data_IF_311106063841
#
_entry.id   IF_311106063841
#
_cell.length_a   1.000
_cell.length_b   1.000
_cell.length_c   1.000
_cell.angle_alpha   90.00
_cell.angle_beta   90.00
_cell.angle_gamma   90.00
#
_symmetry.space_group_name_H-M   'P 1'
#
loop_
_entity.id
_entity.type
_entity.pdbx_description
1 polymer ?
#
# COMPACT_ATOMS: atom_id res chain seq x y z
N UNK A 1 13.97 4.76 16.55
CA UNK A 1 12.59 5.03 16.23
C UNK A 1 11.81 4.41 15.20
N UNK A 2 10.81 4.56 15.29
CA UNK A 2 9.73 3.66 14.77
C UNK A 2 9.83 3.89 12.92
N UNK A 3 9.54 3.23 12.23
CA UNK A 3 9.34 3.50 10.80
C UNK A 3 7.57 3.81 10.84
N UNK A 4 7.25 4.13 10.03
CA UNK A 4 5.54 4.50 9.83
C UNK A 4 5.83 3.93 8.26
N UNK A 5 4.14 2.66 8.38
CA UNK A 5 3.66 2.17 7.32
C UNK A 5 2.02 2.52 6.76
N UNK A 6 2.17 3.10 5.34
CA UNK A 6 0.94 3.34 5.27
C UNK A 6 0.30 2.04 4.54
N UNK A 7 -0.63 1.68 5.04
CA UNK A 7 -1.69 0.84 4.03
C UNK A 7 -2.80 1.18 3.68
N UNK A 8 -2.65 0.80 2.04
CA UNK A 8 -4.05 1.71 1.11
C UNK A 8 -4.78 0.27 0.99
N UNK A 9 -5.84 0.15 1.07
CA UNK A 9 -6.45 -0.72 1.21
C UNK A 9 -8.08 -0.46 1.26
N UNK A 10 -8.95 -0.89 0.51
CA UNK A 10 -10.78 -0.73 0.23
C UNK A 10 -11.41 -1.57 1.51
N UNK A 11 -10.51 -2.53 1.86
CA UNK A 11 -11.52 -3.61 2.78
C UNK A 11 -10.92 -3.24 4.18
N UNK A 12 -11.77 -2.79 5.05
CA UNK A 12 -11.92 -2.74 6.46
C UNK A 12 -11.44 -3.76 6.88
N UNK A 13 -11.54 -4.74 7.02
CA UNK A 13 -10.96 -6.01 7.66
C UNK A 13 -9.95 -6.28 7.22
N UNK A 14 -9.16 -6.54 6.13
CA UNK A 14 -7.53 -6.86 5.73
C UNK A 14 -6.92 -5.47 6.50
N UNK A 15 -7.31 -4.20 6.33
CA UNK A 15 -6.28 -3.30 7.10
C UNK A 15 -6.31 -3.31 8.45
N UNK A 16 -7.44 -3.89 8.95
CA UNK A 16 -7.40 -4.33 10.49
C UNK A 16 -6.38 -5.16 11.11
N UNK A 17 -6.87 -6.33 10.39
CA UNK A 17 -5.43 -7.29 10.26
C UNK A 17 -3.81 -6.74 10.19
N UNK A 18 -3.70 -6.26 8.79
CA UNK A 18 -2.39 -5.59 8.76
C UNK A 18 -1.95 -4.71 9.48
N UNK A 19 -2.96 -4.03 9.75
CA UNK A 19 -2.52 -3.15 10.95
C UNK A 19 -2.22 -3.55 12.26
N UNK A 20 -2.48 -4.30 12.77
CA UNK A 20 -2.51 -5.26 13.79
C UNK A 20 -1.11 -5.90 13.77
N UNK A 21 -0.60 -6.78 12.93
CA UNK A 21 0.62 -7.46 12.73
C UNK A 21 1.43 -6.47 12.55
N UNK A 22 1.56 -5.33 12.11
CA UNK A 22 2.78 -4.51 11.50
C UNK A 22 2.81 -3.47 12.51
N UNK A 23 1.86 -2.78 14.08
CA UNK A 23 1.97 -2.83 15.15
C UNK A 23 2.01 -3.31 16.00
N UNK A 24 2.45 -5.10 15.90
CA UNK A 24 3.00 -5.58 16.89
C UNK A 24 4.33 -6.26 16.82
N UNK A 25 4.65 -5.63 15.41
CA UNK A 25 6.31 -6.21 14.93
C UNK A 25 6.87 -4.88 15.46
N UNK A 26 6.21 -3.70 16.17
CA UNK A 26 7.19 -2.34 16.26
C UNK A 26 7.18 -1.16 15.40
N UNK A 27 5.99 -1.40 14.63
CA UNK A 27 5.98 0.09 13.45
C UNK A 27 4.92 0.54 13.76
N UNK A 28 4.82 2.24 12.85
CA UNK A 28 3.51 2.88 13.20
C UNK A 28 2.99 2.65 12.01
N UNK A 29 1.32 2.44 11.90
CA UNK A 29 0.87 2.51 11.20
C UNK A 29 -0.34 3.53 10.63
N UNK A 30 -0.43 4.01 9.70
CA UNK A 30 -1.56 5.19 8.66
C UNK A 30 -2.05 4.19 8.08
N UNK A 31 -3.65 4.32 7.88
CA UNK A 31 -4.27 3.94 7.13
C UNK A 31 -4.99 4.23 5.99
N UNK A 32 -5.55 3.58 4.58
CA UNK A 32 -6.08 4.51 3.93
C UNK A 32 -7.67 3.88 2.68
N UNK A 33 -8.33 4.11 2.86
CA UNK A 33 -9.08 3.32 2.40
C UNK A 33 -9.48 3.03 0.50
N UNK A 34 -9.47 4.66 0.13
CA UNK A 34 -9.17 4.79 -1.24
C UNK A 34 -7.84 5.63 -1.75
N UNK A 35 -7.63 5.62 -3.19
CA UNK A 35 -6.23 6.44 -3.47
C UNK A 35 -6.59 8.14 -3.16
N UNK A 36 -7.11 8.81 -2.79
CA UNK A 36 -7.26 9.96 -2.83
C UNK A 36 -6.84 10.45 -0.93
N UNK A 37 -7.59 9.47 -0.29
CA UNK A 37 -7.18 9.60 0.88
C UNK A 37 -5.72 8.52 0.75
N UNK A 38 -5.44 8.31 0.57
CA UNK A 38 -3.65 7.61 0.48
C UNK A 38 -3.02 8.92 0.38
N UNK A 39 -3.20 9.39 -0.54
CA UNK A 39 -2.63 10.93 -1.25
C UNK A 39 -2.65 11.78 0.04
N UNK A 40 -3.55 11.77 0.39
CA UNK A 40 -3.73 13.34 1.49
C UNK A 40 -2.76 12.31 2.71
N UNK A 41 -2.82 11.26 3.10
CA UNK A 41 -2.13 10.85 4.27
C UNK A 41 -0.79 11.09 3.76
N UNK A 42 -0.88 10.46 3.18
CA UNK A 42 1.05 10.78 2.59
C UNK A 42 1.45 12.34 2.78
N UNK A 43 0.88 12.96 2.39
CA UNK A 43 1.16 14.30 2.71
C UNK A 43 1.23 14.71 4.29
N UNK A 44 0.27 14.22 4.74
CA UNK A 44 0.34 14.84 5.85
C UNK A 44 0.92 14.65 7.24
N UNK A 45 1.86 13.08 6.50
CA UNK A 45 2.49 12.47 7.88
C UNK A 45 3.76 11.57 6.81
N UNK A 46 4.94 11.84 7.84
CA UNK A 46 6.26 10.94 7.14
C UNK A 46 5.84 9.23 6.69
N UNK A 47 6.18 8.68 5.49
CA UNK A 47 5.84 7.56 5.22
C UNK A 47 7.42 6.77 5.28
N UNK A 48 7.59 5.54 5.66
CA UNK A 48 8.27 5.27 5.28
C UNK A 48 8.56 4.07 4.28
N UNK A 49 6.85 3.37 4.07
CA UNK A 49 6.75 1.89 3.49
C UNK A 49 5.42 2.38 3.09
N UNK A 50 4.74 2.08 1.64
CA UNK A 50 3.49 2.19 1.07
C UNK A 50 2.93 0.94 0.88
N UNK A 51 1.98 -0.17 1.98
CA UNK A 51 1.70 -1.04 1.27
C UNK A 51 0.21 -0.86 0.42
N UNK A 52 -0.08 -1.29 -0.94
CA UNK A 52 -0.68 -0.68 -1.70
C UNK A 52 -1.72 -1.51 -2.23
N UNK A 53 -2.87 -1.48 -2.62
CA UNK A 53 -3.69 -2.54 -3.12
C UNK A 53 -4.06 -1.87 -4.77
N UNK A 54 -4.26 -2.53 -5.74
CA UNK A 54 -3.97 -2.03 -6.48
C UNK A 54 -5.81 -2.07 -6.83
N UNK A 55 -6.79 -2.77 -6.46
CA UNK A 55 -7.81 -2.80 -7.24
C UNK A 55 -8.61 -2.10 -5.93
N UNK A 56 -8.86 -1.15 -6.55
CA UNK A 56 -9.68 -0.32 -5.61
C UNK A 56 -10.28 1.03 -6.27
N UNK A 57 -11.27 1.18 -5.62
CA UNK A 57 -12.55 2.58 -6.53
C UNK A 57 -11.33 4.09 -6.48
N UNK A 58 -12.27 5.22 -6.87
CA UNK A 58 -12.07 6.56 -7.45
C UNK A 58 -10.11 5.98 -8.22
N UNK A 59 -9.13 6.66 -7.62
CA UNK A 59 -7.67 6.55 -7.72
C UNK A 59 -7.66 5.11 -7.08
N UNK A 60 -7.47 4.50 -8.22
CA UNK A 60 -6.93 2.86 -7.59
C UNK A 60 -5.68 2.94 -7.77
N UNK A 61 -4.83 1.86 -7.11
CA UNK A 61 -3.07 1.91 -6.62
C UNK A 61 -2.38 1.35 -7.97
N UNK A 62 -2.59 1.29 -9.27
CA UNK A 62 -1.69 1.94 -9.96
C UNK A 62 -1.61 3.78 -10.10
N UNK A 63 -2.42 3.67 -9.93
CA UNK A 63 -2.47 5.62 -9.99
C UNK A 63 -2.03 6.34 -8.77
N UNK A 64 -2.07 5.87 -7.92
CA UNK A 64 -1.87 6.37 -6.70
C UNK A 64 -0.07 6.07 -6.66
N UNK A 65 0.14 4.50 -7.15
CA UNK A 65 1.85 4.41 -7.42
C UNK A 65 2.72 5.78 -8.42
N UNK A 66 1.46 5.83 -9.54
CA UNK A 66 2.31 6.64 -10.58
C UNK A 66 2.84 8.23 -9.43
N UNK A 67 1.35 8.66 -9.14
CA UNK A 67 1.33 9.88 -8.65
C UNK A 67 2.27 9.71 -7.95
N UNK A 68 2.33 9.49 -6.56
CA UNK A 68 3.90 9.29 -5.68
C UNK A 68 5.30 9.13 -6.55
N UNK A 69 5.35 8.56 -7.68
CA UNK A 69 7.02 8.47 -8.20
C UNK A 69 7.11 9.86 -8.75
N UNK A 70 5.71 10.45 -8.60
CA UNK A 70 6.14 11.92 -9.49
C UNK A 70 6.92 12.83 -8.45
N UNK A 71 7.19 12.88 -7.37
CA UNK A 71 8.03 13.69 -5.97
C UNK A 71 8.15 12.50 -4.69
N UNK A 72 8.81 11.52 -4.55
CA UNK A 72 9.11 10.29 -3.88
C UNK A 72 9.73 9.38 -4.55
N UNK A 73 10.60 9.04 -3.41
CA UNK A 73 11.08 7.39 -3.91
C UNK A 73 10.59 6.27 -2.73
N UNK A 74 9.76 6.56 -2.60
CA UNK A 74 9.21 5.58 -0.72
C UNK A 74 9.19 4.67 -1.16
N UNK A 75 9.72 3.11 -0.91
CA UNK A 75 9.35 2.05 -1.12
C UNK A 75 7.91 1.47 -1.24
N UNK A 76 7.79 1.23 -2.59
CA UNK A 76 5.71 0.87 -2.57
C UNK A 76 5.94 -0.54 -2.94
N UNK A 77 5.13 -1.62 -1.84
CA UNK A 77 5.00 -3.03 -2.45
C UNK A 77 3.26 -3.07 -2.55
N UNK A 78 3.52 -3.21 -3.75
CA UNK A 78 1.38 -3.68 -4.32
C UNK A 78 1.19 -4.56 -3.79
N UNK A 79 -0.35 -4.69 -3.42
CA UNK A 79 -0.86 -5.92 -3.10
C UNK A 79 -1.91 -6.41 -3.53
N UNK A 80 -1.59 -7.71 -4.35
CA UNK A 80 -2.54 -8.11 -5.41
C UNK A 80 -3.26 -9.43 -5.56
N UNK A 81 -4.22 -9.63 -5.89
CA UNK A 81 -4.99 -10.89 -6.02
C UNK A 81 -4.40 -11.82 -6.89
N UNK A 82 -4.50 -13.18 -5.91
CA UNK A 82 -4.24 -14.77 -6.72
C UNK A 82 -4.43 -14.90 -8.03
N UNK A 83 -3.83 -14.84 -9.12
CA UNK A 83 -3.82 -14.85 -10.28
C UNK A 83 -3.98 -13.80 -11.17
N UNK A 84 -3.97 -12.50 -10.63
CA UNK A 84 -3.88 -10.92 -10.96
C UNK A 84 -1.82 -11.20 -11.26
N UNK A 85 -1.81 -12.15 -11.93
CA UNK A 85 0.07 -11.81 -12.21
C UNK A 85 0.16 -10.50 -13.28
N UNK A 86 -0.14 -10.30 -14.71
CA UNK A 86 -0.61 -8.84 -15.04
C UNK A 86 -0.40 -7.64 -14.35
N UNK A 87 -0.99 -7.89 -13.04
CA UNK A 87 -1.13 -6.57 -12.55
C UNK A 87 0.38 -6.29 -11.41
N UNK A 88 1.01 -7.10 -11.10
CA UNK A 88 2.49 -7.14 -10.96
C UNK A 88 3.58 -6.44 -12.12
N UNK A 89 3.48 -7.38 -13.35
CA UNK A 89 3.91 -6.19 -14.13
C UNK A 89 3.77 -4.57 -14.12
N UNK A 90 2.19 -4.97 -14.56
CA UNK A 90 2.21 -3.31 -14.62
C UNK A 90 2.41 -2.36 -13.21
N UNK A 91 2.47 -2.77 -12.39
CA UNK A 91 2.65 -2.08 -10.60
C UNK A 91 4.29 -1.66 -10.84
N UNK A 92 5.04 -2.85 -11.46
CA UNK A 92 6.92 -2.97 -11.43
C UNK A 92 7.02 -1.42 -12.39
N UNK A 93 6.26 -1.86 -13.48
CA UNK A 93 6.92 -0.73 -14.38
C UNK A 93 6.52 1.00 -14.32
N UNK A 94 5.27 0.39 -13.18
CA UNK A 94 4.98 1.90 -13.14
C UNK A 94 5.73 2.71 -11.38
N UNK A 95 6.42 2.13 -10.88
CA UNK A 95 7.49 2.08 -9.73
C UNK A 95 7.26 1.59 -8.63
N UNK A 96 6.30 0.57 -8.68
CA UNK A 96 6.74 -0.34 -7.72
C UNK A 96 7.73 -0.88 -7.44
N UNK A 97 8.54 -1.39 -5.94
CA UNK A 97 9.23 -1.85 -5.83
C UNK A 97 9.51 -3.63 -5.82
N UNK A 98 7.66 -3.92 -5.12
CA UNK A 98 7.60 -5.59 -5.10
C UNK A 98 6.40 -5.48 -5.52
N UNK A 99 6.29 -7.05 -5.00
CA UNK A 99 4.41 -6.76 -4.74
C UNK A 99 4.10 -8.41 -3.88
N UNK A 100 2.94 -8.35 -3.16
CA UNK A 100 2.59 -8.78 -2.38
C UNK A 100 1.20 -9.85 -3.37
N UNK A 101 1.16 -10.79 -2.77
CA UNK A 101 -0.12 -11.60 -3.07
C UNK A 101 -1.13 -11.82 -2.02
N UNK A 102 -2.35 -11.22 -2.19
CA UNK A 102 -3.35 -11.67 -1.23
C UNK A 102 -3.96 -13.02 -1.42
N UNK A 103 -4.30 -13.66 -0.02
CA UNK A 103 -4.19 -12.86 0.97
C UNK A 103 -2.75 -13.84 1.49
N UNK A 104 -1.77 -13.01 2.27
CA UNK A 104 -0.48 -13.37 2.72
C UNK A 104 -1.02 -14.05 4.08
N UNK A 105 0.27 -14.69 4.64
CA UNK A 105 0.02 -15.71 5.78
C UNK A 105 -0.08 -14.46 7.10
N UNK A 106 -0.63 -14.12 8.04
CA UNK A 106 -0.03 -13.57 8.56
C UNK A 106 0.35 -14.17 10.25
N UNK A 107 -0.08 -15.74 10.26
CA UNK A 107 0.51 -16.55 11.14
C UNK A 107 2.24 -16.63 11.14
#
# INVERSE_FOLDING_TARGET
MSKRILIVDDEPRYLRLLEANLRTEGYEVSTAQDGVQALDVFSAQPIDLVLLDVMMPRLDGFGVCQRLREFSNVPIVILTARGEEQDRVRGLDLGADDYLVKPFSAT
#
